data_IF_260123116576
#
_entry.id   IF_260123116576
#
_cell.length_a   1.000
_cell.length_b   1.000
_cell.length_c   1.000
_cell.angle_alpha   90.00
_cell.angle_beta   90.00
_cell.angle_gamma   90.00
#
_symmetry.space_group_name_H-M   'P 1'
#
loop_
_entity.id
_entity.type
_entity.pdbx_description
1 polymer ?
2 non-polymer ?
3 non-polymer ?
4 water ?
#
# COMPACT_ATOMS: atom_id res chain seq x y z
N UNK A 11 -27.03 28.81 -2.49
CA UNK A 11 -25.71 28.73 -3.15
C UNK A 11 -25.67 27.56 -4.19
N UNK A 12 -24.75 27.65 -5.19
CA UNK A 12 -24.66 26.64 -6.23
C UNK A 12 -23.22 26.11 -6.44
N UNK A 13 -22.18 26.73 -5.85
CA UNK A 13 -20.81 26.21 -6.05
C UNK A 13 -20.59 24.92 -5.19
N UNK A 14 -19.82 23.99 -5.79
CA UNK A 14 -19.53 22.68 -5.25
C UNK A 14 -18.39 22.80 -4.27
N UNK A 15 -18.67 22.43 -3.03
CA UNK A 15 -17.70 22.44 -1.96
C UNK A 15 -17.05 21.08 -1.84
N UNK A 16 -15.80 21.07 -1.32
CA UNK A 16 -15.06 19.82 -1.13
C UNK A 16 -14.71 19.65 0.32
N UNK A 17 -14.71 18.40 0.75
CA UNK A 17 -14.29 18.01 2.09
C UNK A 17 -13.72 16.62 2.01
N UNK A 18 -12.74 16.33 2.86
CA UNK A 18 -12.12 15.01 2.96
C UNK A 18 -12.28 14.60 4.41
N UNK A 19 -12.89 13.43 4.61
CA UNK A 19 -13.19 12.85 5.90
C UNK A 19 -11.89 12.47 6.59
N UNK A 20 -11.81 12.83 7.90
CA UNK A 20 -10.68 12.55 8.78
C UNK A 20 -11.07 11.42 9.73
N UNK A 21 -10.22 10.39 9.75
CA UNK A 21 -10.35 9.20 10.59
C UNK A 21 -9.92 9.52 12.05
N UNK A 22 -10.45 8.76 13.04
CA UNK A 22 -10.15 8.93 14.47
C UNK A 22 -8.83 8.21 14.81
N UNK A 28 -0.61 9.65 12.13
CA UNK A 28 -0.88 10.52 10.97
C UNK A 28 -2.13 10.07 10.20
N UNK A 29 -2.95 11.05 9.74
CA UNK A 29 -4.15 10.75 8.95
C UNK A 29 -3.84 10.81 7.44
N UNK A 30 -4.73 10.20 6.63
CA UNK A 30 -4.68 10.21 5.17
C UNK A 30 -4.77 11.68 4.72
N UNK A 31 -5.74 12.42 5.29
CA UNK A 31 -6.01 13.83 4.99
C UNK A 31 -4.77 14.72 5.14
N UNK A 32 -3.98 14.56 6.22
CA UNK A 32 -2.80 15.40 6.42
C UNK A 32 -1.76 15.12 5.31
N UNK A 33 -1.63 13.85 4.89
CA UNK A 33 -0.73 13.43 3.80
C UNK A 33 -1.14 14.09 2.49
N UNK A 34 -2.46 14.08 2.16
CA UNK A 34 -2.97 14.74 0.96
C UNK A 34 -2.78 16.24 1.04
N UNK A 35 -2.98 16.83 2.22
CA UNK A 35 -2.80 18.28 2.40
C UNK A 35 -1.33 18.69 2.16
N UNK A 36 -0.38 17.92 2.70
CA UNK A 36 1.06 18.19 2.62
C UNK A 36 1.62 17.98 1.22
N UNK A 37 1.21 16.88 0.54
CA UNK A 37 1.68 16.49 -0.78
C UNK A 37 0.87 17.11 -1.95
N UNK A 38 0.45 16.25 -2.89
CA UNK A 38 -0.16 16.62 -4.17
C UNK A 38 -1.70 16.79 -4.18
N UNK A 39 -2.36 16.58 -3.06
CA UNK A 39 -3.81 16.62 -3.00
C UNK A 39 -4.38 15.39 -3.69
N UNK A 40 -5.56 15.50 -4.28
CA UNK A 40 -6.20 14.35 -4.94
C UNK A 40 -6.83 14.78 -6.26
N UNK A 41 -7.28 13.79 -7.03
CA UNK A 41 -7.94 13.99 -8.31
C UNK A 41 -9.37 13.49 -8.31
N UNK A 42 -10.30 14.26 -8.92
CA UNK A 42 -11.73 13.96 -8.96
C UNK A 42 -12.21 13.65 -10.36
N UNK A 43 -13.10 12.66 -10.48
CA UNK A 43 -13.90 12.31 -11.63
C UNK A 43 -15.32 12.64 -11.28
N UNK A 44 -16.05 13.30 -12.17
CA UNK A 44 -17.44 13.63 -11.93
C UNK A 44 -18.26 13.41 -13.19
N UNK A 45 -19.35 12.67 -13.05
CA UNK A 45 -20.27 12.27 -14.11
C UNK A 45 -21.65 12.84 -13.87
N UNK A 46 -22.05 13.75 -14.72
CA UNK A 46 -23.39 14.33 -14.63
C UNK A 46 -24.41 13.45 -15.41
N UNK A 47 -25.48 13.04 -14.71
CA UNK A 47 -26.56 12.23 -15.24
C UNK A 47 -27.87 13.00 -15.07
N UNK A 48 -28.96 12.43 -15.56
CA UNK A 48 -30.28 12.98 -15.30
C UNK A 48 -30.71 12.51 -13.88
N UNK A 49 -31.89 12.93 -13.44
CA UNK A 49 -32.47 12.47 -12.18
C UNK A 49 -32.60 10.92 -12.14
N UNK A 50 -32.66 10.24 -13.32
CA UNK A 50 -32.76 8.76 -13.42
C UNK A 50 -31.63 8.05 -12.63
N UNK A 51 -30.45 8.66 -12.61
CA UNK A 51 -29.33 8.22 -11.80
C UNK A 51 -28.19 7.46 -12.43
N UNK A 52 -27.17 7.25 -11.62
CA UNK A 52 -25.91 6.61 -11.98
C UNK A 52 -26.05 5.16 -12.40
N UNK A 53 -26.70 4.31 -11.60
CA UNK A 53 -26.78 2.89 -11.94
C UNK A 53 -27.57 2.66 -13.25
N UNK A 54 -28.60 3.47 -13.51
CA UNK A 54 -29.40 3.41 -14.72
C UNK A 54 -28.60 3.86 -15.95
N UNK A 55 -27.84 4.97 -15.83
CA UNK A 55 -27.15 5.62 -16.94
C UNK A 55 -25.63 5.45 -17.03
N UNK A 56 -24.92 4.88 -16.03
CA UNK A 56 -23.45 4.79 -16.06
C UNK A 56 -22.88 4.17 -17.34
N UNK A 57 -23.58 3.19 -17.90
CA UNK A 57 -23.16 2.46 -19.09
C UNK A 57 -22.77 3.32 -20.27
N UNK A 58 -23.49 4.46 -20.51
CA UNK A 58 -23.21 5.33 -21.65
C UNK A 58 -22.87 6.77 -21.21
N UNK A 59 -22.37 6.94 -19.98
CA UNK A 59 -21.94 8.23 -19.41
C UNK A 59 -20.42 8.27 -19.29
N UNK A 60 -19.81 9.37 -19.75
CA UNK A 60 -18.36 9.62 -19.68
C UNK A 60 -18.08 10.62 -18.54
N UNK A 61 -16.82 10.77 -18.02
CA UNK A 61 -16.56 11.79 -16.97
C UNK A 61 -16.72 13.19 -17.54
N UNK A 62 -17.97 13.54 -17.80
CA UNK A 62 -18.38 14.75 -18.51
C UNK A 62 -18.39 16.03 -17.67
N UNK A 63 -18.22 15.92 -16.35
CA UNK A 63 -18.31 17.07 -15.45
C UNK A 63 -16.96 17.45 -14.87
N UNK A 64 -16.14 16.46 -14.49
CA UNK A 64 -14.78 16.67 -13.99
C UNK A 64 -13.95 15.52 -14.48
N UNK A 65 -12.77 15.79 -15.04
CA UNK A 65 -11.87 14.71 -15.48
C UNK A 65 -10.54 14.96 -14.83
N UNK A 66 -10.20 14.16 -13.80
CA UNK A 66 -8.96 14.30 -13.04
C UNK A 66 -8.78 15.76 -12.57
N UNK A 67 -9.83 16.33 -11.97
CA UNK A 67 -9.81 17.70 -11.42
C UNK A 67 -8.87 17.72 -10.23
N UNK A 68 -7.86 18.59 -10.24
CA UNK A 68 -6.87 18.69 -9.17
C UNK A 68 -7.41 19.46 -7.96
N UNK A 69 -7.67 18.70 -6.87
CA UNK A 69 -8.14 19.24 -5.60
C UNK A 69 -6.98 19.38 -4.63
N UNK A 70 -6.72 20.61 -4.15
CA UNK A 70 -5.62 20.88 -3.23
C UNK A 70 -6.11 21.66 -2.02
N UNK A 71 -5.30 21.64 -0.94
CA UNK A 71 -5.56 22.33 0.31
C UNK A 71 -4.82 23.68 0.35
N UNK A 72 -5.56 24.78 0.59
CA UNK A 72 -5.02 26.13 0.68
C UNK A 72 -5.42 26.75 2.05
N UNK A 73 -4.50 26.61 3.05
CA UNK A 73 -4.52 27.12 4.44
C UNK A 73 -5.61 26.46 5.35
N UNK A 74 -6.90 26.55 4.92
CA UNK A 74 -8.00 26.04 5.72
C UNK A 74 -9.13 25.37 4.90
N UNK A 75 -9.04 25.30 3.56
CA UNK A 75 -10.08 24.64 2.77
C UNK A 75 -9.54 23.88 1.56
N UNK A 76 -10.35 22.95 0.99
CA UNK A 76 -10.04 22.21 -0.23
C UNK A 76 -10.62 22.97 -1.42
N UNK A 77 -9.82 23.12 -2.47
CA UNK A 77 -10.24 23.81 -3.68
C UNK A 77 -9.76 23.16 -4.96
N UNK A 78 -10.30 23.65 -6.06
CA UNK A 78 -10.01 23.25 -7.43
C UNK A 78 -10.03 24.54 -8.25
N UNK A 79 -9.28 24.59 -9.37
CA UNK A 79 -9.14 25.78 -10.21
C UNK A 79 -10.35 25.97 -11.18
N UNK A 80 -10.72 24.93 -11.95
CA UNK A 80 -11.83 25.02 -12.91
C UNK A 80 -13.16 24.96 -12.17
N UNK A 81 -13.76 26.12 -11.85
CA UNK A 81 -15.01 26.18 -11.10
C UNK A 81 -16.22 25.56 -11.83
N UNK A 82 -16.99 24.84 -11.03
CA UNK A 82 -18.17 24.10 -11.40
C UNK A 82 -19.25 24.37 -10.39
N UNK A 83 -20.50 24.30 -10.86
CA UNK A 83 -21.67 24.58 -10.06
C UNK A 83 -22.63 23.44 -10.06
N UNK A 84 -23.44 23.30 -9.00
CA UNK A 84 -24.47 22.28 -8.94
C UNK A 84 -25.50 22.58 -10.03
N UNK A 85 -26.16 21.59 -10.63
CA UNK A 85 -27.17 21.92 -11.64
C UNK A 85 -28.32 22.76 -11.06
N UNK A 86 -28.95 23.60 -11.90
CA UNK A 86 -30.11 24.42 -11.52
C UNK A 86 -31.35 23.50 -11.53
N UNK A 87 -31.35 22.48 -12.43
CA UNK A 87 -32.47 21.54 -12.53
C UNK A 87 -32.22 20.30 -11.60
N UNK A 88 -32.87 19.14 -11.88
CA UNK A 88 -32.86 17.95 -11.03
C UNK A 88 -31.80 16.91 -11.43
N UNK A 89 -30.82 17.33 -12.26
CA UNK A 89 -29.70 16.53 -12.70
C UNK A 89 -28.85 16.16 -11.48
N UNK A 90 -28.21 14.99 -11.55
CA UNK A 90 -27.37 14.43 -10.49
C UNK A 90 -25.91 14.38 -10.92
N UNK A 91 -24.98 14.40 -9.95
CA UNK A 91 -23.53 14.27 -10.23
C UNK A 91 -22.95 13.15 -9.37
N UNK A 92 -22.23 12.22 -10.02
CA UNK A 92 -21.57 11.10 -9.37
C UNK A 92 -20.07 11.39 -9.38
N UNK A 93 -19.47 11.26 -8.19
CA UNK A 93 -18.06 11.52 -7.98
C UNK A 93 -17.30 10.25 -7.66
N UNK A 94 -16.01 10.27 -8.02
CA UNK A 94 -14.95 9.29 -7.73
C UNK A 94 -13.70 10.10 -7.46
N UNK A 95 -12.78 9.55 -6.68
CA UNK A 95 -11.54 10.24 -6.38
C UNK A 95 -10.43 9.24 -6.12
N UNK A 96 -9.17 9.66 -6.34
CA UNK A 96 -7.97 8.86 -6.06
C UNK A 96 -6.87 9.79 -5.53
N UNK A 97 -5.86 9.21 -4.92
CA UNK A 97 -4.70 9.95 -4.42
C UNK A 97 -3.51 9.02 -4.31
N UNK A 98 -2.25 9.53 -4.46
CA UNK A 98 -1.87 10.94 -4.69
C UNK A 98 -2.20 11.35 -6.12
N UNK A 99 -2.43 12.64 -6.35
CA UNK A 99 -2.79 13.14 -7.68
C UNK A 99 -1.69 12.89 -8.73
N UNK A 100 -2.10 12.51 -9.95
CA UNK A 100 -1.23 12.29 -11.11
C UNK A 100 -1.42 13.42 -12.11
N UNK A 101 -0.40 14.26 -12.34
CA UNK A 101 -0.55 15.40 -13.26
C UNK A 101 -0.41 14.99 -14.74
N UNK A 102 0.18 13.81 -15.00
CA UNK A 102 0.39 13.24 -16.35
C UNK A 102 -0.37 11.90 -16.42
N UNK A 103 -1.73 11.91 -16.44
CA UNK A 103 -2.49 10.65 -16.32
C UNK A 103 -2.44 9.72 -17.54
N UNK A 104 -1.85 10.19 -18.64
CA UNK A 104 -1.77 9.40 -19.86
C UNK A 104 -0.57 8.46 -19.82
N UNK A 105 0.45 8.79 -19.01
CA UNK A 105 1.68 8.01 -18.92
C UNK A 105 2.09 7.64 -17.47
N UNK A 106 1.60 8.38 -16.48
CA UNK A 106 1.91 8.12 -15.07
C UNK A 106 3.29 8.53 -14.62
N UNK A 107 3.72 9.73 -15.02
CA UNK A 107 5.03 10.31 -14.70
C UNK A 107 5.24 10.45 -13.17
N UNK A 108 4.29 11.08 -12.50
CA UNK A 108 4.36 11.39 -11.08
C UNK A 108 4.25 10.17 -10.17
N UNK A 109 3.17 9.37 -10.33
CA UNK A 109 2.85 8.30 -9.39
C UNK A 109 2.83 6.90 -9.97
N UNK A 110 3.07 6.77 -11.29
CA UNK A 110 2.97 5.52 -12.06
C UNK A 110 1.49 5.07 -12.06
N UNK A 111 0.59 6.07 -12.17
CA UNK A 111 -0.87 5.98 -12.25
C UNK A 111 -1.28 6.41 -13.68
N UNK A 112 -1.99 5.53 -14.40
CA UNK A 112 -2.55 5.78 -15.73
C UNK A 112 -4.07 5.71 -15.54
N UNK A 113 -4.78 6.74 -16.00
CA UNK A 113 -6.23 6.79 -15.82
C UNK A 113 -6.96 6.39 -17.09
N UNK A 114 -8.20 5.94 -16.90
CA UNK A 114 -9.12 5.64 -17.99
C UNK A 114 -9.40 6.96 -18.73
N UNK A 115 -9.55 6.88 -20.06
CA UNK A 115 -9.74 8.04 -20.92
C UNK A 115 -10.89 8.95 -20.59
N UNK A 116 -10.80 10.21 -21.08
CA UNK A 116 -11.81 11.26 -20.90
C UNK A 116 -13.15 10.91 -21.60
N UNK A 117 -13.10 10.02 -22.59
CA UNK A 117 -14.28 9.59 -23.33
C UNK A 117 -14.64 8.12 -23.01
N UNK A 118 -14.06 7.56 -21.94
CA UNK A 118 -14.39 6.20 -21.50
C UNK A 118 -15.75 6.23 -20.77
N UNK A 119 -16.55 5.21 -20.96
CA UNK A 119 -17.88 5.15 -20.38
C UNK A 119 -17.88 4.33 -19.09
N UNK A 120 -18.76 4.68 -18.18
CA UNK A 120 -18.88 3.97 -16.90
C UNK A 120 -17.92 4.46 -15.85
N UNK A 121 -17.91 3.75 -14.70
CA UNK A 121 -17.01 4.04 -13.59
C UNK A 121 -15.56 4.00 -14.09
N UNK A 122 -14.68 4.89 -13.61
CA UNK A 122 -13.30 4.93 -14.14
C UNK A 122 -12.43 3.73 -13.71
N UNK A 123 -11.18 3.71 -14.23
CA UNK A 123 -10.17 2.70 -13.90
C UNK A 123 -8.82 3.39 -13.73
N UNK A 124 -7.89 2.69 -13.06
CA UNK A 124 -6.50 3.07 -12.82
C UNK A 124 -5.61 1.90 -13.15
N UNK A 125 -4.62 2.11 -14.02
CA UNK A 125 -3.55 1.15 -14.29
C UNK A 125 -2.40 1.61 -13.40
N UNK A 126 -1.98 0.75 -12.47
CA UNK A 126 -0.99 1.10 -11.48
C UNK A 126 0.22 0.15 -11.50
N UNK A 127 1.42 0.75 -11.44
CA UNK A 127 2.72 0.05 -11.36
C UNK A 127 3.38 0.36 -10.02
N UNK A 128 3.92 -0.66 -9.37
CA UNK A 128 4.60 -0.54 -8.09
C UNK A 128 5.98 0.07 -8.33
N UNK A 129 6.28 1.17 -7.59
CA UNK A 129 7.54 1.91 -7.62
C UNK A 129 8.55 1.17 -6.72
N UNK A 130 9.61 0.59 -7.31
CA UNK A 130 10.65 -0.17 -6.56
C UNK A 130 11.94 0.65 -6.32
N UNK A 131 12.03 1.85 -6.93
CA UNK A 131 13.19 2.76 -6.86
C UNK A 131 13.42 3.28 -5.45
N UNK A 132 14.65 3.82 -5.20
CA UNK A 132 15.14 4.38 -3.94
C UNK A 132 14.94 3.39 -2.80
N UNK A 133 15.40 2.15 -2.99
CA UNK A 133 15.31 1.08 -1.99
C UNK A 133 13.93 0.96 -1.32
N UNK A 134 12.84 0.91 -2.15
CA UNK A 134 11.44 0.74 -1.75
C UNK A 134 10.86 1.90 -0.93
N UNK A 135 11.56 3.04 -0.87
CA UNK A 135 11.18 4.17 -0.02
C UNK A 135 10.31 5.15 -0.76
N UNK A 136 10.03 4.89 -2.05
CA UNK A 136 9.21 5.76 -2.89
C UNK A 136 7.85 5.15 -3.26
N UNK A 137 7.47 3.99 -2.68
CA UNK A 137 6.22 3.29 -2.99
C UNK A 137 5.05 4.19 -2.67
N UNK A 138 4.04 4.15 -3.54
CA UNK A 138 2.85 4.96 -3.43
C UNK A 138 1.78 4.25 -2.61
N UNK A 139 1.18 4.97 -1.65
CA UNK A 139 0.04 4.46 -0.86
C UNK A 139 -1.20 4.94 -1.61
N UNK A 140 -1.63 4.16 -2.63
CA UNK A 140 -2.76 4.48 -3.51
C UNK A 140 -4.06 4.36 -2.73
N UNK A 141 -4.79 5.47 -2.67
CA UNK A 141 -6.09 5.53 -1.98
C UNK A 141 -7.15 5.88 -3.01
N UNK A 142 -8.35 5.34 -2.84
CA UNK A 142 -9.44 5.67 -3.76
C UNK A 142 -10.71 5.89 -3.01
N UNK A 143 -11.66 6.49 -3.70
CA UNK A 143 -12.98 6.74 -3.18
C UNK A 143 -14.00 6.42 -4.26
N UNK A 144 -14.79 5.37 -4.02
CA UNK A 144 -15.90 4.96 -4.88
C UNK A 144 -17.11 4.57 -4.00
N UNK A 145 -17.27 5.23 -2.83
CA UNK A 145 -18.40 4.97 -1.94
C UNK A 145 -19.67 5.65 -2.51
N UNK A 146 -20.83 5.01 -2.27
CA UNK A 146 -22.14 5.36 -2.82
C UNK A 146 -22.64 6.72 -2.33
N UNK A 147 -22.20 7.18 -1.16
CA UNK A 147 -22.61 8.46 -0.61
C UNK A 147 -22.06 9.66 -1.42
N UNK A 148 -21.20 9.46 -2.43
CA UNK A 148 -20.74 10.56 -3.28
C UNK A 148 -21.27 10.34 -4.72
N UNK A 149 -22.22 9.40 -4.88
CA UNK A 149 -22.94 9.11 -6.13
C UNK A 149 -24.33 9.72 -6.06
N UNK A 150 -24.86 10.12 -7.22
CA UNK A 150 -26.21 10.73 -7.36
C UNK A 150 -26.38 11.93 -6.43
N UNK A 151 -25.42 12.84 -6.46
CA UNK A 151 -25.44 14.03 -5.60
C UNK A 151 -26.14 15.19 -6.26
N UNK A 152 -26.88 15.93 -5.45
CA UNK A 152 -27.52 17.20 -5.82
C UNK A 152 -27.04 18.22 -4.79
N UNK A 153 -27.43 19.47 -4.98
CA UNK A 153 -27.10 20.55 -4.07
C UNK A 153 -27.66 20.29 -2.66
N UNK A 154 -28.71 19.45 -2.57
CA UNK A 154 -29.44 19.14 -1.33
C UNK A 154 -28.91 17.91 -0.61
N UNK A 155 -28.01 17.16 -1.25
CA UNK A 155 -27.51 15.91 -0.71
C UNK A 155 -26.77 16.10 0.61
N UNK A 156 -25.80 17.04 0.64
CA UNK A 156 -24.98 17.28 1.82
C UNK A 156 -24.51 18.75 1.89
N UNK A 157 -25.47 19.69 1.91
CA UNK A 157 -25.21 21.13 2.06
C UNK A 157 -24.30 21.70 0.93
N UNK A 158 -24.35 21.06 -0.25
CA UNK A 158 -23.56 21.42 -1.42
C UNK A 158 -22.10 20.96 -1.37
N UNK A 159 -21.73 20.16 -0.36
CA UNK A 159 -20.35 19.71 -0.18
C UNK A 159 -20.21 18.22 -0.47
N UNK A 160 -19.19 17.88 -1.26
CA UNK A 160 -18.86 16.50 -1.57
C UNK A 160 -17.85 16.05 -0.54
N UNK A 161 -18.24 15.12 0.34
CA UNK A 161 -17.30 14.62 1.34
C UNK A 161 -16.67 13.31 0.87
N UNK A 162 -15.36 13.36 0.57
CA UNK A 162 -14.61 12.20 0.15
C UNK A 162 -14.12 11.45 1.37
N UNK A 163 -14.06 10.14 1.25
CA UNK A 163 -13.67 9.15 2.26
C UNK A 163 -12.77 8.20 1.52
N UNK A 164 -11.45 8.34 1.71
CA UNK A 164 -10.46 7.55 0.99
C UNK A 164 -10.16 6.22 1.66
N UNK A 165 -10.09 5.15 0.86
CA UNK A 165 -9.75 3.81 1.36
C UNK A 165 -8.43 3.36 0.78
N UNK A 166 -7.65 2.60 1.54
CA UNK A 166 -6.37 2.04 1.08
C UNK A 166 -6.66 0.77 0.28
N UNK A 167 -6.39 0.83 -1.03
CA UNK A 167 -6.74 -0.26 -1.95
C UNK A 167 -5.59 -1.26 -2.17
N UNK A 168 -4.43 -1.00 -1.56
CA UNK A 168 -3.25 -1.88 -1.66
C UNK A 168 -3.14 -2.75 -0.39
N UNK A 169 -2.05 -3.52 -0.26
CA UNK A 169 -1.76 -4.27 0.95
C UNK A 169 -0.53 -3.61 1.60
N UNK A 170 -0.56 -3.50 2.92
CA UNK A 170 0.59 -2.96 3.62
C UNK A 170 1.37 -4.06 4.37
N UNK A 171 2.72 -4.08 4.23
CA UNK A 171 3.63 -4.93 5.02
C UNK A 171 4.17 -3.92 6.01
N UNK A 172 3.45 -3.77 7.15
CA UNK A 172 3.75 -2.77 8.18
C UNK A 172 5.10 -3.03 8.85
N UNK A 173 5.47 -4.31 9.01
CA UNK A 173 6.74 -4.71 9.58
C UNK A 173 6.99 -6.19 9.46
N UNK A 174 8.25 -6.57 9.63
CA UNK A 174 8.77 -7.92 9.73
C UNK A 174 9.62 -7.87 11.00
N UNK A 175 9.16 -8.56 12.05
CA UNK A 175 9.77 -8.63 13.37
C UNK A 175 10.41 -10.01 13.58
N UNK A 176 11.59 -10.09 14.23
CA UNK A 176 12.29 -11.38 14.44
C UNK A 176 12.65 -11.58 15.92
N UNK A 177 12.62 -12.84 16.39
CA UNK A 177 13.06 -13.19 17.76
C UNK A 177 13.52 -14.65 17.83
N UNK A 178 14.46 -15.01 18.72
CA UNK A 178 14.76 -16.44 18.93
C UNK A 178 13.63 -17.09 19.77
N UNK A 179 13.55 -18.44 19.82
CA UNK A 179 12.47 -19.10 20.59
C UNK A 179 12.82 -19.21 22.09
N UNK A 180 14.08 -18.99 22.45
CA UNK A 180 14.60 -19.08 23.82
C UNK A 180 15.50 -17.87 24.10
N UNK A 181 15.73 -17.60 25.39
CA UNK A 181 16.65 -16.58 25.85
C UNK A 181 18.05 -17.08 25.53
N UNK A 182 18.85 -16.27 24.83
CA UNK A 182 20.19 -16.59 24.37
C UNK A 182 21.26 -16.34 25.42
N UNK A 183 20.85 -15.82 26.57
CA UNK A 183 21.80 -15.54 27.64
C UNK A 183 22.58 -14.27 27.35
N UNK A 184 23.76 -14.14 27.93
CA UNK A 184 24.53 -12.91 27.81
C UNK A 184 25.60 -12.97 26.73
N UNK A 185 26.04 -14.18 26.35
CA UNK A 185 27.17 -14.40 25.46
C UNK A 185 26.81 -14.73 23.99
N UNK A 186 25.52 -14.68 23.63
CA UNK A 186 25.07 -14.97 22.28
C UNK A 186 24.04 -13.94 21.85
N UNK A 187 24.19 -13.44 20.58
CA UNK A 187 23.26 -12.48 19.99
C UNK A 187 22.93 -12.89 18.56
N UNK A 188 21.75 -12.49 18.06
CA UNK A 188 21.34 -12.76 16.68
C UNK A 188 21.21 -11.43 15.97
N UNK A 189 21.79 -11.32 14.78
CA UNK A 189 21.74 -10.12 13.94
C UNK A 189 21.19 -10.43 12.56
N UNK A 190 20.18 -9.68 12.12
CA UNK A 190 19.62 -9.88 10.77
C UNK A 190 20.37 -8.90 9.85
N UNK A 191 20.89 -9.42 8.71
CA UNK A 191 21.73 -8.64 7.79
C UNK A 191 21.13 -8.50 6.39
N UNK A 192 20.12 -9.31 6.09
CA UNK A 192 19.52 -9.30 4.75
C UNK A 192 18.14 -9.89 4.73
N UNK A 193 17.35 -9.48 3.74
CA UNK A 193 15.98 -9.93 3.55
C UNK A 193 15.57 -9.71 2.09
N UNK A 194 14.99 -10.74 1.48
CA UNK A 194 14.46 -10.72 0.12
C UNK A 194 13.03 -11.24 0.15
N UNK A 195 12.18 -10.73 -0.77
CA UNK A 195 10.84 -11.27 -0.96
C UNK A 195 10.87 -12.15 -2.20
N UNK A 196 10.45 -13.41 -2.06
CA UNK A 196 10.36 -14.37 -3.17
C UNK A 196 8.89 -14.38 -3.65
N UNK A 197 8.57 -13.67 -4.76
CA UNK A 197 7.16 -13.55 -5.18
C UNK A 197 6.61 -14.69 -6.03
N UNK A 198 7.41 -15.73 -6.21
CA UNK A 198 7.02 -16.81 -7.10
C UNK A 198 7.22 -16.34 -8.53
N UNK A 199 6.33 -16.76 -9.45
CA UNK A 199 6.39 -16.38 -10.85
C UNK A 199 5.05 -15.87 -11.40
N UNK A 200 3.90 -16.36 -10.87
CA UNK A 200 2.59 -15.92 -11.38
C UNK A 200 1.61 -15.58 -10.24
N UNK A 201 2.08 -14.93 -9.16
CA UNK A 201 1.26 -14.63 -7.98
C UNK A 201 1.09 -13.13 -7.69
N UNK A 202 2.19 -12.39 -7.58
CA UNK A 202 2.23 -10.98 -7.21
C UNK A 202 2.39 -10.07 -8.41
N UNK A 203 1.37 -9.21 -8.65
CA UNK A 203 1.41 -8.26 -9.76
C UNK A 203 2.34 -7.12 -9.46
N UNK A 204 3.04 -6.63 -10.50
CA UNK A 204 3.84 -5.42 -10.34
C UNK A 204 3.09 -4.29 -11.05
N UNK A 205 2.16 -4.66 -11.96
CA UNK A 205 1.33 -3.75 -12.73
C UNK A 205 -0.06 -4.36 -12.81
N UNK A 206 -1.14 -3.58 -12.53
CA UNK A 206 -2.51 -4.11 -12.54
C UNK A 206 -3.58 -3.01 -12.72
N UNK A 207 -4.84 -3.40 -13.02
CA UNK A 207 -5.94 -2.46 -13.25
C UNK A 207 -6.89 -2.47 -12.03
N UNK A 208 -7.15 -1.30 -11.46
CA UNK A 208 -8.08 -1.10 -10.35
C UNK A 208 -9.38 -0.57 -10.95
N UNK A 209 -10.50 -1.22 -10.63
CA UNK A 209 -11.81 -0.87 -11.14
C UNK A 209 -12.63 -0.18 -10.08
N UNK A 210 -13.10 1.05 -10.38
CA UNK A 210 -13.92 1.82 -9.47
C UNK A 210 -15.35 1.28 -9.42
N UNK A 211 -15.78 0.49 -10.44
CA UNK A 211 -17.12 -0.07 -10.44
C UNK A 211 -17.37 -1.01 -9.25
N UNK A 212 -16.43 -1.89 -8.89
CA UNK A 212 -16.66 -2.81 -7.78
C UNK A 212 -15.51 -2.83 -6.75
N UNK A 213 -14.60 -1.84 -6.82
CA UNK A 213 -13.49 -1.68 -5.89
C UNK A 213 -12.61 -2.99 -5.84
N UNK A 214 -12.17 -3.44 -7.01
CA UNK A 214 -11.32 -4.62 -7.15
C UNK A 214 -10.25 -4.38 -8.18
N UNK A 215 -9.16 -5.17 -8.04
CA UNK A 215 -8.01 -5.26 -8.91
C UNK A 215 -8.14 -6.44 -9.85
N UNK A 216 -7.68 -6.26 -11.07
CA UNK A 216 -7.60 -7.32 -12.06
C UNK A 216 -6.24 -7.19 -12.81
N UNK A 217 -5.82 -8.23 -13.55
CA UNK A 217 -4.56 -8.21 -14.29
C UNK A 217 -4.61 -7.24 -15.44
N UNK A 218 -3.41 -6.80 -15.92
CA UNK A 218 -3.37 -5.95 -17.11
C UNK A 218 -3.65 -6.88 -18.34
N UNK A 219 -4.19 -6.30 -19.41
CA UNK A 219 -4.55 -7.03 -20.62
C UNK A 219 -3.64 -6.65 -21.80
N UNK A 220 -3.30 -7.59 -22.71
CA UNK A 220 -3.75 -9.00 -22.76
C UNK A 220 -2.97 -9.94 -21.84
N UNK A 221 -1.78 -9.52 -21.36
CA UNK A 221 -0.93 -10.37 -20.52
C UNK A 221 -0.62 -9.75 -19.17
N UNK A 222 -0.89 -10.53 -18.11
CA UNK A 222 -0.62 -10.16 -16.72
C UNK A 222 0.85 -9.81 -16.53
N UNK A 223 1.13 -8.82 -15.66
CA UNK A 223 2.48 -8.36 -15.34
C UNK A 223 2.79 -8.71 -13.91
N UNK A 224 3.81 -9.53 -13.69
CA UNK A 224 4.16 -10.01 -12.36
C UNK A 224 5.54 -9.64 -11.92
N UNK A 225 5.75 -9.71 -10.59
CA UNK A 225 7.05 -9.77 -9.95
C UNK A 225 7.40 -11.27 -10.12
N UNK A 226 8.50 -11.61 -10.81
CA UNK A 226 8.81 -13.02 -11.06
C UNK A 226 10.23 -13.38 -10.64
N UNK A 227 10.90 -12.45 -9.98
CA UNK A 227 12.28 -12.62 -9.50
C UNK A 227 12.34 -12.17 -8.06
N UNK A 228 13.35 -12.65 -7.29
CA UNK A 228 13.52 -12.24 -5.88
C UNK A 228 13.73 -10.76 -5.78
N UNK A 229 13.07 -10.14 -4.81
CA UNK A 229 13.13 -8.69 -4.62
C UNK A 229 13.91 -8.42 -3.39
N UNK A 230 15.08 -7.76 -3.53
CA UNK A 230 15.97 -7.47 -2.40
C UNK A 230 15.48 -6.29 -1.58
N UNK A 231 15.22 -6.57 -0.29
CA UNK A 231 14.73 -5.60 0.70
C UNK A 231 15.82 -5.23 1.71
N UNK A 232 17.05 -5.74 1.56
CA UNK A 232 18.16 -5.52 2.51
C UNK A 232 18.46 -4.07 2.80
N UNK A 233 18.44 -3.19 1.78
CA UNK A 233 18.74 -1.78 2.02
C UNK A 233 17.51 -1.00 2.54
N UNK A 234 16.33 -1.65 2.60
CA UNK A 234 15.11 -1.04 3.09
C UNK A 234 15.08 -1.17 4.60
N UNK A 235 15.76 -2.22 5.10
CA UNK A 235 15.83 -2.55 6.53
C UNK A 235 16.55 -1.45 7.31
N UNK A 236 16.10 -1.23 8.53
CA UNK A 236 16.60 -0.22 9.44
C UNK A 236 17.88 -0.71 10.13
N UNK A 237 18.89 -1.12 9.33
CA UNK A 237 20.19 -1.62 9.78
C UNK A 237 20.99 -0.48 10.42
N UNK A 238 21.76 -0.78 11.47
CA UNK A 238 22.64 0.17 12.17
C UNK A 238 24.01 -0.47 12.34
N UNK A 239 25.01 0.35 12.72
CA UNK A 239 26.38 -0.12 12.97
C UNK A 239 26.40 -1.02 14.21
N UNK A 240 27.29 -1.99 14.18
CA UNK A 240 27.41 -2.94 15.27
C UNK A 240 28.87 -2.99 15.71
N UNK A 241 29.12 -3.26 16.99
CA UNK A 241 30.45 -3.45 17.54
C UNK A 241 30.31 -4.29 18.77
N UNK A 242 30.14 -5.59 18.53
CA UNK A 242 29.86 -6.60 19.53
C UNK A 242 30.89 -7.69 19.44
N UNK A 243 31.86 -7.70 20.37
CA UNK A 243 32.91 -8.73 20.45
C UNK A 243 33.62 -8.98 19.11
N UNK A 244 33.97 -7.92 18.40
CA UNK A 244 34.60 -8.00 17.09
C UNK A 244 33.63 -8.00 15.92
N UNK A 245 32.36 -8.33 16.18
CA UNK A 245 31.31 -8.37 15.14
C UNK A 245 30.94 -6.95 14.79
N UNK A 246 31.14 -6.54 13.52
CA UNK A 246 30.84 -5.17 13.14
C UNK A 246 30.15 -5.01 11.77
N UNK A 247 29.27 -5.94 11.46
CA UNK A 247 28.47 -5.92 10.26
C UNK A 247 27.26 -4.99 10.46
N UNK A 248 26.87 -4.22 9.44
CA UNK A 248 25.67 -3.36 9.49
C UNK A 248 24.48 -4.30 9.56
N UNK A 249 23.73 -4.24 10.69
CA UNK A 249 22.67 -5.21 11.00
C UNK A 249 21.62 -4.68 11.99
N UNK A 250 20.63 -5.54 12.34
CA UNK A 250 19.59 -5.31 13.34
C UNK A 250 19.72 -6.42 14.39
N UNK A 251 19.95 -6.03 15.66
CA UNK A 251 19.99 -6.95 16.77
C UNK A 251 18.58 -7.43 17.10
N UNK A 252 18.31 -8.71 16.88
CA UNK A 252 16.99 -9.31 17.12
C UNK A 252 17.04 -10.36 18.28
N UNK A 253 17.96 -10.21 19.25
CA UNK A 253 18.22 -11.17 20.35
C UNK A 253 17.14 -11.28 21.45
N UNK A 254 16.21 -10.31 21.57
CA UNK A 254 15.16 -10.32 22.59
C UNK A 254 14.12 -11.43 22.33
N UNK A 255 14.02 -12.39 23.23
CA UNK A 255 13.11 -13.52 23.10
C UNK A 255 11.69 -13.19 23.59
N UNK A 256 11.58 -12.12 24.38
CA UNK A 256 10.33 -11.67 25.00
C UNK A 256 9.50 -10.82 24.04
N UNK A 257 10.14 -9.89 23.30
CA UNK A 257 9.49 -9.02 22.30
C UNK A 257 10.28 -9.05 21.02
N UNK A 258 9.63 -9.48 19.92
CA UNK A 258 10.22 -9.56 18.59
C UNK A 258 10.66 -8.19 18.17
N UNK A 259 11.85 -8.09 17.55
CA UNK A 259 12.47 -6.84 17.11
C UNK A 259 12.14 -6.54 15.65
N UNK A 260 11.66 -5.32 15.38
CA UNK A 260 11.30 -4.84 14.04
C UNK A 260 12.51 -4.70 13.09
N UNK A 261 12.29 -5.03 11.78
CA UNK A 261 13.33 -4.89 10.75
C UNK A 261 13.13 -3.59 9.92
N UNK A 262 11.91 -3.02 9.97
CA UNK A 262 11.54 -1.77 9.31
C UNK A 262 11.52 -0.66 10.33
N UNK A 263 11.79 0.59 9.91
CA UNK A 263 11.70 1.72 10.83
C UNK A 263 10.23 2.04 11.07
N UNK A 264 9.92 2.80 12.13
CA UNK A 264 8.55 3.20 12.51
C UNK A 264 7.78 3.89 11.41
N UNK A 265 8.49 4.66 10.58
CA UNK A 265 7.87 5.46 9.53
C UNK A 265 7.86 4.75 8.16
N UNK A 266 8.59 3.62 8.01
CA UNK A 266 8.67 2.92 6.73
C UNK A 266 7.83 1.61 6.69
N UNK A 267 7.15 1.40 5.54
CA UNK A 267 6.31 0.24 5.23
C UNK A 267 6.29 -0.02 3.73
N UNK A 268 5.89 -1.23 3.32
CA UNK A 268 5.80 -1.63 1.90
C UNK A 268 4.35 -1.66 1.49
N UNK A 269 4.05 -1.18 0.28
CA UNK A 269 2.68 -1.11 -0.26
C UNK A 269 2.63 -1.79 -1.59
N UNK A 270 1.98 -2.95 -1.63
CA UNK A 270 1.90 -3.77 -2.85
C UNK A 270 0.49 -3.89 -3.40
N UNK A 271 0.37 -4.21 -4.72
CA UNK A 271 -0.90 -4.60 -5.35
C UNK A 271 -1.28 -5.90 -4.61
N UNK A 272 -2.50 -5.98 -4.01
CA UNK A 272 -2.83 -7.17 -3.20
C UNK A 272 -2.92 -8.46 -4.02
N UNK A 273 -2.90 -9.59 -3.33
CA UNK A 273 -3.06 -10.90 -3.99
C UNK A 273 -4.53 -11.31 -3.79
N UNK A 274 -5.23 -11.65 -4.87
CA UNK A 274 -6.64 -12.07 -4.85
C UNK A 274 -7.53 -11.10 -4.08
N UNK A 275 -7.27 -9.80 -4.26
CA UNK A 275 -7.99 -8.72 -3.61
C UNK A 275 -8.08 -8.93 -2.10
N UNK A 276 -9.30 -8.99 -1.53
CA UNK A 276 -9.47 -9.07 -0.07
C UNK A 276 -9.24 -10.49 0.51
N UNK A 277 -8.98 -11.48 -0.36
CA UNK A 277 -8.78 -12.86 0.03
C UNK A 277 -7.32 -13.27 0.32
N UNK A 278 -6.37 -12.61 -0.31
CA UNK A 278 -4.96 -12.93 -0.14
C UNK A 278 -4.50 -14.18 -0.86
N UNK A 279 -3.24 -14.57 -0.59
CA UNK A 279 -2.63 -15.76 -1.21
C UNK A 279 -3.47 -17.00 -0.98
N UNK A 280 -3.55 -17.83 -2.04
CA UNK A 280 -4.32 -19.08 -2.07
C UNK A 280 -3.71 -20.11 -1.12
N UNK A 281 -2.36 -20.24 -1.14
CA UNK A 281 -1.64 -21.22 -0.35
C UNK A 281 -0.46 -20.67 0.38
N UNK A 282 -0.08 -21.35 1.46
CA UNK A 282 1.13 -21.04 2.21
C UNK A 282 2.32 -21.27 1.30
N UNK A 283 3.23 -20.32 1.27
CA UNK A 283 4.42 -20.45 0.45
C UNK A 283 4.26 -19.96 -0.97
N UNK A 284 3.08 -19.37 -1.32
CA UNK A 284 2.86 -18.73 -2.61
C UNK A 284 3.80 -17.54 -2.65
N UNK A 285 3.90 -16.85 -1.50
CA UNK A 285 4.86 -15.78 -1.22
C UNK A 285 5.81 -16.27 -0.13
N UNK A 286 7.10 -15.98 -0.28
CA UNK A 286 8.13 -16.39 0.69
C UNK A 286 9.10 -15.27 0.98
N UNK A 287 9.83 -15.38 2.10
CA UNK A 287 10.92 -14.49 2.48
C UNK A 287 12.23 -15.28 2.42
N UNK A 288 13.35 -14.62 2.09
CA UNK A 288 14.70 -15.17 2.09
C UNK A 288 15.47 -14.32 3.11
N UNK A 289 15.84 -14.90 4.25
CA UNK A 289 16.47 -14.15 5.32
C UNK A 289 17.93 -14.56 5.54
N UNK A 290 18.75 -13.57 5.95
CA UNK A 290 20.19 -13.72 6.26
C UNK A 290 20.41 -13.27 7.70
N UNK A 291 21.06 -14.06 8.50
CA UNK A 291 21.29 -13.71 9.90
C UNK A 291 22.54 -14.38 10.43
N UNK A 292 23.15 -13.75 11.46
CA UNK A 292 24.37 -14.17 12.14
C UNK A 292 24.10 -14.45 13.59
N UNK A 293 24.55 -15.60 14.09
CA UNK A 293 24.45 -15.98 15.51
C UNK A 293 25.85 -15.82 16.07
N UNK A 294 26.04 -14.77 16.87
CA UNK A 294 27.36 -14.37 17.38
C UNK A 294 27.52 -14.74 18.82
N UNK A 295 28.51 -15.58 19.11
CA UNK A 295 28.86 -16.03 20.47
C UNK A 295 30.20 -15.40 20.88
N UNK A 296 30.26 -14.84 22.10
CA UNK A 296 31.45 -14.21 22.67
C UNK A 296 32.58 -15.21 22.93
N UNK A 297 33.81 -14.82 22.55
CA UNK A 297 35.00 -15.59 22.87
C UNK A 297 35.80 -14.70 23.82
N UNK A 298 36.10 -13.46 23.40
CA UNK A 298 36.73 -12.43 24.23
C UNK A 298 35.97 -11.14 23.94
N UNK A 299 36.38 -10.02 24.54
CA UNK A 299 35.74 -8.71 24.31
C UNK A 299 35.97 -8.22 22.88
N UNK A 300 36.99 -8.79 22.19
CA UNK A 300 37.43 -8.40 20.85
C UNK A 300 37.39 -9.56 19.84
N UNK A 301 36.89 -10.73 20.24
CA UNK A 301 36.82 -11.85 19.32
C UNK A 301 35.55 -12.68 19.57
N UNK A 302 35.11 -13.41 18.54
CA UNK A 302 33.88 -14.20 18.62
C UNK A 302 33.83 -15.33 17.60
N UNK A 303 32.76 -16.11 17.69
CA UNK A 303 32.40 -17.16 16.76
C UNK A 303 31.06 -16.79 16.14
N UNK A 304 31.04 -16.57 14.83
CA UNK A 304 29.83 -16.19 14.12
C UNK A 304 29.35 -17.34 13.25
N UNK A 305 28.08 -17.69 13.40
CA UNK A 305 27.42 -18.69 12.59
C UNK A 305 26.54 -17.92 11.60
N UNK A 306 26.94 -17.86 10.33
CA UNK A 306 26.26 -17.11 9.28
C UNK A 306 25.31 -18.02 8.46
N UNK A 307 24.01 -17.69 8.46
CA UNK A 307 22.98 -18.37 7.67
C UNK A 307 22.45 -17.36 6.69
N UNK A 308 22.56 -17.63 5.36
CA UNK A 308 22.05 -16.75 4.31
C UNK A 308 21.10 -17.50 3.37
N UNK A 309 20.18 -16.78 2.70
CA UNK A 309 19.22 -17.28 1.73
C UNK A 309 18.31 -18.37 2.33
N UNK A 310 17.99 -18.24 3.63
CA UNK A 310 17.11 -19.16 4.36
C UNK A 310 15.64 -18.80 4.01
N UNK A 311 14.95 -19.78 3.44
CA UNK A 311 13.58 -19.68 2.99
C UNK A 311 12.62 -19.73 4.16
N UNK A 312 11.66 -18.81 4.15
CA UNK A 312 10.61 -18.67 5.15
C UNK A 312 9.30 -18.49 4.37
N UNK A 313 8.40 -19.49 4.42
CA UNK A 313 7.12 -19.41 3.72
C UNK A 313 6.15 -18.52 4.46
N UNK A 314 5.47 -17.61 3.73
CA UNK A 314 4.44 -16.76 4.31
C UNK A 314 3.11 -17.53 4.30
N UNK A 315 2.25 -17.35 5.33
CA UNK A 315 1.01 -18.17 5.39
C UNK A 315 0.02 -17.84 4.30
N UNK A 316 -0.99 -18.67 4.14
CA UNK A 316 -2.05 -18.43 3.18
C UNK A 316 -2.88 -17.26 3.66
N UNK A 317 -3.69 -16.67 2.76
CA UNK A 317 -4.59 -15.55 3.02
C UNK A 317 -3.77 -14.33 3.51
N UNK A 318 -2.63 -14.08 2.86
CA UNK A 318 -1.75 -12.95 3.17
C UNK A 318 -1.69 -12.06 1.91
N UNK A 319 -1.20 -10.82 2.09
CA UNK A 319 -1.15 -9.76 1.09
C UNK A 319 -2.61 -9.40 0.70
N UNK A 320 -3.48 -9.28 1.73
CA UNK A 320 -4.91 -8.95 1.60
C UNK A 320 -5.12 -7.46 1.34
N UNK A 321 -6.01 -7.13 0.40
CA UNK A 321 -6.39 -5.74 0.10
C UNK A 321 -6.94 -5.07 1.35
N UNK A 322 -6.48 -3.86 1.62
CA UNK A 322 -6.94 -3.07 2.74
C UNK A 322 -6.57 -3.59 4.12
N UNK A 323 -5.54 -4.46 4.18
CA UNK A 323 -5.00 -5.04 5.42
C UNK A 323 -3.56 -4.58 5.63
N UNK A 324 -3.19 -4.32 6.90
CA UNK A 324 -1.83 -4.07 7.37
C UNK A 324 -1.29 -5.40 7.91
N UNK A 325 -0.26 -5.99 7.29
CA UNK A 325 0.33 -7.25 7.79
C UNK A 325 1.65 -7.01 8.50
N UNK A 326 1.78 -7.61 9.69
CA UNK A 326 3.03 -7.63 10.46
C UNK A 326 3.40 -9.08 10.61
N UNK A 327 4.54 -9.48 10.04
CA UNK A 327 4.98 -10.88 10.19
C UNK A 327 5.93 -10.99 11.35
N UNK A 328 5.64 -11.92 12.28
CA UNK A 328 6.54 -12.17 13.40
C UNK A 328 7.19 -13.53 13.15
N UNK A 329 8.51 -13.53 12.98
CA UNK A 329 9.37 -14.70 12.72
C UNK A 329 10.09 -15.15 13.97
N UNK A 330 9.89 -16.45 14.34
CA UNK A 330 10.55 -17.03 15.48
C UNK A 330 11.60 -18.00 14.97
N UNK A 331 12.87 -17.69 15.24
CA UNK A 331 13.97 -18.56 14.85
C UNK A 331 14.11 -19.63 15.94
N UNK A 332 13.86 -20.90 15.59
CA UNK A 332 13.97 -22.04 16.51
C UNK A 332 15.44 -22.39 16.64
N UNK A 333 15.98 -22.27 17.86
CA UNK A 333 17.39 -22.52 18.14
C UNK A 333 17.75 -24.01 18.20
N UNK A 334 16.80 -24.93 18.40
CA UNK A 334 17.16 -26.36 18.43
C UNK A 334 16.93 -27.05 17.08
N UNK A 335 16.53 -26.29 16.05
CA UNK A 335 16.22 -26.82 14.72
C UNK A 335 16.65 -25.86 13.60
N UNK A 336 16.20 -26.16 12.35
CA UNK A 336 16.38 -25.44 11.08
C UNK A 336 15.33 -24.35 11.05
N UNK A 337 14.06 -24.77 11.20
CA UNK A 337 12.78 -24.06 11.22
C UNK A 337 12.80 -22.59 11.70
N UNK A 338 12.02 -21.77 10.98
CA UNK A 338 11.63 -20.38 11.27
C UNK A 338 10.14 -20.39 11.08
N UNK A 339 9.36 -20.12 12.14
CA UNK A 339 7.91 -20.14 12.04
C UNK A 339 7.39 -18.70 11.94
N UNK A 340 6.24 -18.50 11.28
CA UNK A 340 5.69 -17.17 11.00
C UNK A 340 4.29 -17.00 11.58
N UNK A 341 4.02 -15.81 12.12
CA UNK A 341 2.71 -15.36 12.56
C UNK A 341 2.36 -14.16 11.73
N UNK A 342 1.22 -14.20 11.06
CA UNK A 342 0.72 -13.08 10.28
C UNK A 342 -0.25 -12.30 11.15
N UNK A 343 0.21 -11.21 11.73
CA UNK A 343 -0.67 -10.38 12.55
C UNK A 343 -1.31 -9.35 11.65
N UNK A 344 -2.64 -9.40 11.52
CA UNK A 344 -3.34 -8.49 10.60
C UNK A 344 -4.18 -7.43 11.32
N UNK A 345 -4.30 -6.28 10.70
CA UNK A 345 -5.08 -5.11 11.12
C UNK A 345 -5.80 -4.56 9.92
N UNK A 346 -6.94 -3.93 10.17
CA UNK A 346 -7.65 -3.22 9.13
C UNK A 346 -6.83 -1.99 8.82
N UNK A 347 -6.63 -1.73 7.53
CA UNK A 347 -5.83 -0.57 7.16
C UNK A 347 -6.75 0.64 7.10
N UNK A 348 -6.85 1.34 8.26
CA UNK A 348 -7.67 2.55 8.50
C UNK A 348 -6.91 3.47 9.47
X LIG B 1 5.88 -10.49 19.73
X LIG B 1 5.57 -9.79 20.98
X LIG B 1 4.82 -11.46 19.40
X LIG B 1 5.97 -9.49 18.65
X LIG B 1 7.14 -11.17 19.95
X LIG C 1 32.31 -9.54 11.07
X LIG C 1 32.19 -10.84 11.76
X LIG C 1 31.05 -9.27 10.40
X LIG C 1 32.50 -8.53 12.11
X LIG C 1 33.45 -9.56 10.09
X LIG D 1 -21.87 11.97 -21.94
X LIG D 1 -22.09 11.27 -20.70
X LIG D 1 -22.56 11.23 -22.98
X LIG D 1 -22.41 13.32 -21.84
X LIG D 1 -20.47 12.06 -22.29
X LIG E 1 23.06 -3.22 18.66
X LIG E 1 23.84 -1.98 18.67
X LIG E 1 23.96 -4.36 18.95
X LIG E 1 22.01 -3.20 19.67
X LIG E 1 22.50 -3.31 17.30
X LIG F 1 28.17 -4.16 6.00
X LIG F 1 28.63 -3.89 7.35
X LIG F 1 26.75 -4.55 5.97
X LIG F 1 28.35 -2.96 5.18
X LIG F 1 28.95 -5.25 5.40
X LIG G 1 33.34 -20.82 23.12
X LIG G 1 32.65 -20.45 24.34
X LIG G 1 33.13 -22.25 22.84
X LIG G 1 32.81 -20.02 22.01
X LIG G 1 34.78 -20.56 23.33
X LIG H 1 -10.24 8.66 -24.89
X LIG H 1 -9.12 7.71 -24.91
X LIG H 1 -11.27 8.15 -23.99
X LIG H 1 -9.78 9.99 -24.46
X LIG H 1 -10.77 8.77 -26.26
X LIG I 1 -31.86 7.14 -7.78
X LIG I 1 -31.12 7.15 -6.50
X LIG I 1 -31.95 5.78 -8.30
X LIG I 1 -33.22 7.63 -7.54
X LIG I 1 -31.15 8.02 -8.71
X LIG J 1 18.89 -21.86 13.51
X LIG J 1 19.04 -21.53 14.93
X LIG J 1 19.57 -23.14 13.27
X LIG J 1 17.46 -21.94 13.15
X LIG J 1 19.52 -20.84 12.70
X LIG K 1 24.22 -10.31 4.25
X LIG K 1 24.64 -10.74 5.54
X LIG K 1 24.75 -11.25 3.28
X LIG K 1 22.79 -10.37 4.21
X LIG K 1 24.70 -8.93 3.99
X LIG L 1 -27.37 23.73 -15.24
X LIG L 1 -26.67 24.35 -14.10
X LIG L 1 -26.95 22.34 -15.38
X LIG L 1 -28.82 23.80 -15.03
X LIG L 1 -27.01 24.46 -16.46
X LIG M 1 -17.94 13.57 9.82
X LIG M 1 -18.01 13.64 11.28
X LIG M 1 -18.70 12.41 9.33
X LIG M 1 -18.52 14.80 9.25
X LIG M 1 -16.54 13.47 9.41
X LIG N 1 -20.58 2.64 0.67
X LIG N 1 -19.39 2.38 1.51
X LIG N 1 -20.22 2.36 -0.72
X LIG N 1 -21.67 1.74 1.05
X LIG N 1 -21.02 4.05 0.87
X LIG O 1 -13.55 25.86 -4.58
X LIG O 1 -12.70 26.71 -3.76
X LIG O 1 -13.89 24.60 -3.88
X LIG O 1 -14.81 26.56 -4.86
X LIG O 1 -12.84 25.59 -5.83
X LIG P 1 -2.23 19.96 -13.31
X LIG P 1 -2.94 18.87 -13.99
X LIG P 1 -3.18 20.82 -12.56
X LIG P 1 -1.24 19.44 -12.37
X LIG P 1 -1.54 20.73 -14.33
X LIG Q 1 -7.65 -11.33 -12.40
X LIG Q 1 -7.61 -12.73 -11.94
X LIG Q 1 -7.41 -11.24 -13.85
X LIG Q 1 -8.97 -10.76 -12.09
X LIG Q 1 -6.64 -10.57 -11.68
X LIG R 1 17.14 3.15 -7.58
X LIG R 1 16.44 4.39 -7.26
X LIG R 1 16.56 1.96 -6.90
X LIG R 1 17.09 2.95 -9.02
X LIG R 1 18.53 3.30 -7.14
X LIG S 1 17.08 -6.87 20.99
X LIG T 1 23.93 3.65 12.68
X LIG U 1 10.21 1.30 -10.30
X LIG V 1 15.52 -14.64 -8.91
X LIG W 1 -1.89 -23.74 2.81
X LIG X 1 3.99 -18.74 -8.56
#
# INVERSE_FOLDING_TARGET
GEXTEXNPDTNRTIGLDVYTEVQTRGTETTTSTLKANAGFGIFAYQTSSAGWNSEKGNTTPNFMYNEHATWTSDSWGYTNLRFWPIDDKKITFFAYAPYESKPEVGTDQKITLSGQNAKGAPTITFEVKTSNNWKDMIDLVTDCHTAIQDQTNESNKGTVQFKFSHVLTQIANIKVKPDVNLGTDTKIFVTGLKLDPGSTTLYNKAVYKFDNDTWEAISPDASYFSTEQDLSDFLNKTTTDQWGYNKSSINVSDDQNATALFSDTEALYFIPVNNKNGTTNAGDLKLKINYDIVTKVTDTSNLTSTITNKEVSLPKNTFKKGTKHTYVLTIKMNAIKITVEDNMEGWTDDSDSDINVEK
SO4 S O1 O2 O3 O4
SO4 S O1 O2 O3 O4
SO4 S O1 O2 O3 O4
SO4 S O1 O2 O3 O4
SO4 S O1 O2 O3 O4
SO4 S O1 O2 O3 O4
SO4 S O1 O2 O3 O4
SO4 S O1 O2 O3 O4
SO4 S O1 O2 O3 O4
SO4 S O1 O2 O3 O4
SO4 S O1 O2 O3 O4
SO4 S O1 O2 O3 O4
SO4 S O1 O2 O3 O4
SO4 S O1 O2 O3 O4
SO4 S O1 O2 O3 O4
SO4 S O1 O2 O3 O4
SO4 S O1 O2 O3 O4
CL CL
CL CL
CL CL
CL CL
CL CL
CL CL
#
